data_IF_484258082571
#
_entry.id   IF_484258082571
#
_cell.length_a   1.000
_cell.length_b   1.000
_cell.length_c   1.000
_cell.angle_alpha   90.00
_cell.angle_beta   90.00
_cell.angle_gamma   90.00
#
_symmetry.space_group_name_H-M   'P 1'
#
loop_
_entity.id
_entity.type
_entity.pdbx_description
1 polymer ?
#
# COMPACT_ATOMS: atom_id res chain seq x y z
N UNK A 1 -11.74 -28.11 -30.21
CA UNK A 1 -10.59 -28.92 -29.40
C UNK A 1 -9.29 -28.72 -29.92
N UNK A 2 -8.87 -27.90 -29.11
CA UNK A 2 -7.34 -27.78 -29.01
C UNK A 2 -6.55 -28.86 -28.78
N UNK A 3 -5.97 -29.57 -29.95
CA UNK A 3 -5.11 -30.52 -29.45
C UNK A 3 -3.94 -30.61 -28.77
N UNK A 4 -3.82 -30.77 -27.60
CA UNK A 4 -2.79 -30.92 -26.77
C UNK A 4 -1.79 -32.38 -27.21
N UNK A 5 -1.08 -31.98 -28.29
CA UNK A 5 0.09 -32.38 -28.53
C UNK A 5 1.40 -32.77 -27.36
N UNK A 6 1.29 -34.28 -27.68
CA UNK A 6 1.83 -34.88 -26.33
C UNK A 6 3.57 -34.51 -26.53
N UNK A 7 3.84 -33.75 -25.51
CA UNK A 7 5.47 -33.39 -25.48
C UNK A 7 5.90 -34.40 -24.45
N UNK A 8 7.06 -34.94 -25.70
CA UNK A 8 7.69 -36.12 -25.08
C UNK A 8 8.74 -35.52 -24.13
N UNK A 9 7.99 -35.74 -22.61
CA UNK A 9 8.89 -35.87 -21.51
C UNK A 9 8.91 -37.39 -21.19
N UNK A 10 9.70 -37.64 -20.14
CA UNK A 10 10.72 -39.29 -20.25
C UNK A 10 9.31 -39.78 -19.13
N UNK A 11 8.29 -40.46 -19.42
CA UNK A 11 6.91 -41.33 -19.02
C UNK A 11 7.15 -42.07 -17.85
N UNK A 12 8.06 -41.68 -16.91
CA UNK A 12 8.50 -42.14 -15.74
C UNK A 12 8.14 -41.38 -14.74
N UNK A 13 7.57 -39.97 -15.22
CA UNK A 13 7.64 -38.92 -13.74
C UNK A 13 6.20 -38.59 -13.91
N UNK A 14 5.87 -38.47 -12.44
CA UNK A 14 4.17 -37.95 -12.25
C UNK A 14 4.18 -36.09 -12.76
N UNK A 15 2.71 -35.81 -13.55
CA UNK A 15 3.03 -34.91 -14.58
C UNK A 15 1.67 -34.36 -13.60
N UNK A 16 0.61 -34.83 -13.49
CA UNK A 16 -0.65 -34.09 -12.29
C UNK A 16 -0.74 -34.37 -11.28
N UNK A 17 -1.27 -33.54 -10.70
CA UNK A 17 -1.89 -34.13 -9.38
C UNK A 17 -3.09 -34.22 -9.56
N UNK A 18 -4.10 -34.72 -8.07
CA UNK A 18 -5.45 -35.12 -8.63
C UNK A 18 -5.82 -34.66 -7.11
N UNK A 19 -6.60 -34.16 -7.17
CA UNK A 19 -7.82 -33.16 -6.63
C UNK A 19 -9.31 -33.90 -6.29
N UNK A 20 -9.25 -34.44 -4.91
CA UNK A 20 -10.78 -34.79 -4.56
C UNK A 20 -11.21 -34.06 -3.65
N UNK A 21 -12.68 -33.51 -3.70
CA UNK A 21 -13.08 -32.47 -2.46
C UNK A 21 -11.55 -31.84 -2.00
N UNK A 22 -11.19 -30.77 -2.74
CA UNK A 22 -10.26 -29.57 -2.43
C UNK A 22 -8.96 -30.34 -1.78
N UNK A 23 -8.67 -32.05 -1.51
CA UNK A 23 -7.48 -32.51 -1.17
C UNK A 23 -6.95 -32.88 -2.50
N UNK A 24 -5.46 -33.14 -2.29
CA UNK A 24 -4.28 -33.40 -3.16
C UNK A 24 -4.57 -35.07 -2.57
N UNK A 25 -5.63 -35.70 -3.57
CA UNK A 25 -5.05 -37.59 -3.32
C UNK A 25 -4.37 -38.32 -4.15
N UNK A 26 -2.85 -37.77 -4.74
CA UNK A 26 -2.45 -38.26 -5.24
C UNK A 26 -1.52 -37.68 -6.74
N UNK A 27 -0.63 -38.29 -7.08
CA UNK A 27 0.33 -37.50 -8.67
C UNK A 27 -0.06 -38.68 -9.40
N UNK A 28 0.32 -38.46 -10.43
CA UNK A 28 -0.12 -39.08 -11.69
C UNK A 28 0.88 -38.73 -13.11
N UNK A 29 1.14 -40.02 -13.89
CA UNK A 29 2.03 -39.89 -14.47
C UNK A 29 0.92 -39.44 -15.73
N UNK A 30 -0.07 -40.15 -16.20
CA UNK A 30 -1.24 -39.85 -17.27
C UNK A 30 -2.42 -40.02 -16.90
N UNK A 31 -3.64 -38.99 -17.56
CA UNK A 31 -4.70 -39.12 -17.21
C UNK A 31 -5.92 -40.10 -17.91
N UNK A 32 -5.42 -40.96 -18.86
CA UNK A 32 -5.77 -41.84 -19.16
C UNK A 32 -6.64 -42.27 -18.67
N UNK A 33 -6.49 -43.19 -17.75
CA UNK A 33 -7.32 -43.65 -16.89
C UNK A 33 -9.18 -43.00 -16.72
N UNK A 34 -9.00 -41.93 -16.67
CA UNK A 34 -10.28 -40.66 -16.49
C UNK A 34 -10.42 -40.09 -17.91
N UNK A 35 -10.07 -41.04 -19.07
CA UNK A 35 -10.39 -40.17 -20.03
C UNK A 35 -11.91 -40.33 -20.55
N UNK A 36 -12.86 -41.03 -20.03
CA UNK A 36 -14.78 -40.72 -19.67
C UNK A 36 -14.87 -39.66 -19.11
N UNK A 37 -14.35 -39.58 -17.73
CA UNK A 37 -14.37 -38.12 -16.89
C UNK A 37 -14.11 -36.74 -17.80
N UNK A 38 -12.85 -37.00 -18.35
CA UNK A 38 -12.28 -35.23 -18.89
C UNK A 38 -13.26 -35.08 -20.13
N UNK A 39 -14.26 -35.83 -20.59
CA UNK A 39 -15.39 -35.19 -21.69
C UNK A 39 -16.19 -34.71 -21.17
N UNK A 40 -16.67 -34.68 -19.75
CA UNK A 40 -17.75 -33.53 -19.46
C UNK A 40 -16.78 -32.35 -18.52
N UNK A 41 -14.94 -32.47 -18.35
CA UNK A 41 -14.63 -31.68 -17.81
C UNK A 41 -14.54 -30.23 -18.59
N UNK A 42 -13.40 -29.25 -18.12
CA UNK A 42 -13.39 -28.05 -18.74
C UNK A 42 -12.01 -27.54 -18.30
N UNK A 43 -10.75 -27.53 -19.29
CA UNK A 43 -9.57 -27.57 -19.32
C UNK A 43 -8.78 -25.94 -19.30
N UNK A 44 -8.65 -25.32 -18.25
CA UNK A 44 -7.95 -23.66 -18.21
C UNK A 44 -6.71 -24.09 -18.45
N UNK A 45 -6.35 -23.27 -19.59
CA UNK A 45 -5.00 -22.93 -19.78
C UNK A 45 -4.13 -22.34 -19.27
N UNK A 46 -4.20 -22.01 -18.26
CA UNK A 46 -3.57 -20.77 -16.84
C UNK A 46 -1.99 -20.65 -17.17
N UNK A 47 -1.80 -19.60 -18.24
CA UNK A 47 -0.15 -18.65 -18.52
C UNK A 47 -0.41 -17.65 -18.85
N UNK A 48 0.70 -16.82 -18.92
CA UNK A 48 0.79 -15.63 -19.35
C UNK A 48 1.67 -15.45 -20.53
N UNK A 49 1.21 -14.65 -21.93
CA UNK A 49 2.49 -14.67 -23.32
C UNK A 49 3.10 -13.49 -22.77
N UNK A 50 3.67 -12.80 -21.25
CA UNK A 50 4.22 -12.20 -20.48
C UNK A 50 5.04 -13.36 -20.31
N UNK A 51 6.78 -12.80 -20.91
CA UNK A 51 7.90 -13.51 -20.13
C UNK A 51 8.83 -12.38 -19.05
N UNK A 52 8.92 -13.16 -18.45
CA UNK A 52 9.66 -11.98 -17.11
C UNK A 52 11.08 -12.42 -17.56
N UNK A 53 11.43 -13.30 -18.24
CA UNK A 53 12.70 -13.41 -18.56
C UNK A 53 12.93 -12.78 -19.94
N UNK A 54 12.74 -12.60 -20.44
CA UNK A 54 12.61 -11.38 -21.88
C UNK A 54 12.72 -9.81 -21.25
N UNK A 55 12.03 -9.73 -20.08
CA UNK A 55 11.93 -8.28 -19.42
C UNK A 55 13.37 -8.17 -18.73
N UNK A 56 13.67 -9.56 -18.26
CA UNK A 56 14.93 -9.14 -17.36
C UNK A 56 15.88 -8.91 -18.49
N UNK A 57 16.31 -9.55 -19.58
CA UNK A 57 17.05 -9.43 -20.54
C UNK A 57 17.55 -7.65 -21.34
N UNK A 58 16.00 -7.48 -21.47
CA UNK A 58 15.85 -5.93 -22.01
C UNK A 58 16.50 -4.82 -20.82
N UNK A 59 16.09 -5.19 -20.07
CA UNK A 59 16.70 -4.48 -18.59
C UNK A 59 18.11 -4.61 -18.27
N UNK A 60 18.79 -5.65 -19.36
CA UNK A 60 20.45 -5.09 -19.02
C UNK A 60 20.79 -6.49 -17.65
N UNK A 61 19.89 -7.31 -17.07
CA UNK A 61 19.70 -8.08 -16.00
C UNK A 61 19.83 -9.92 -16.21
N UNK A 62 20.63 -10.59 -15.91
CA UNK A 62 20.97 -11.63 -16.12
C UNK A 62 19.93 -12.65 -16.34
N UNK A 63 19.11 -13.68 -17.04
CA UNK A 63 18.15 -14.91 -16.96
C UNK A 63 18.36 -15.60 -15.36
N UNK A 64 17.50 -16.20 -14.55
CA UNK A 64 17.54 -16.28 -13.47
C UNK A 64 16.75 -17.89 -13.28
N UNK A 65 17.54 -18.70 -13.10
CA UNK A 65 16.45 -20.15 -13.00
C UNK A 65 17.12 -20.86 -11.69
N UNK A 66 16.44 -21.58 -10.88
CA UNK A 66 15.28 -20.94 -10.40
C UNK A 66 14.57 -20.20 -9.37
N UNK A 67 12.85 -19.70 -9.55
CA UNK A 67 12.47 -19.01 -8.35
C UNK A 67 11.71 -19.38 -7.47
N UNK A 68 11.86 -19.30 -5.88
CA UNK A 68 11.19 -19.51 -5.12
C UNK A 68 9.33 -19.29 -5.30
N UNK A 69 8.66 -19.10 -5.10
CA UNK A 69 7.27 -19.24 -4.99
C UNK A 69 6.38 -18.62 -3.61
N UNK A 70 6.17 -18.00 -3.10
CA UNK A 70 5.38 -17.36 -1.49
C UNK A 70 4.22 -17.60 -1.61
N UNK A 71 3.74 -18.18 -0.53
CA UNK A 71 2.20 -17.93 -0.53
C UNK A 71 2.26 -16.66 0.07
N UNK A 72 1.23 -15.75 0.48
CA UNK A 72 1.26 -14.22 1.03
C UNK A 72 -0.09 -14.55 1.70
N UNK A 73 -0.08 -13.60 2.96
CA UNK A 73 -1.57 -13.24 3.07
C UNK A 73 -2.45 -12.40 2.41
N UNK A 74 -2.55 -11.80 1.47
CA UNK A 74 -3.25 -10.94 0.49
C UNK A 74 -4.61 -11.98 -0.12
N UNK A 75 -5.28 -11.92 0.35
CA UNK A 75 -6.75 -12.89 -0.26
C UNK A 75 -6.84 -12.68 -1.77
N UNK A 76 -7.52 -13.65 -3.07
CA UNK A 76 -7.91 -13.36 -4.03
C UNK A 76 -9.21 -13.06 -3.99
N UNK A 77 -9.87 -12.25 -4.82
CA UNK A 77 -11.03 -12.25 -5.03
C UNK A 77 -11.81 -13.43 -4.49
N UNK A 78 -13.06 -13.76 -3.55
CA UNK A 78 -13.55 -14.74 -3.34
C UNK A 78 -14.76 -14.51 -5.04
N UNK A 79 -14.80 -15.90 -5.59
CA UNK A 79 -15.73 -15.96 -6.67
C UNK A 79 -16.60 -17.62 -6.83
N UNK A 80 -17.68 -17.58 -6.34
CA UNK A 80 -18.11 -19.06 -6.63
C UNK A 80 -17.36 -20.70 -6.10
N UNK A 81 -16.94 -20.10 -4.57
CA UNK A 81 -16.04 -21.34 -3.74
C UNK A 81 -14.81 -21.25 -3.91
N UNK A 82 -14.37 -20.74 -5.18
CA UNK A 82 -13.00 -20.28 -5.14
C UNK A 82 -12.20 -19.00 -3.96
N UNK A 83 -11.80 -19.24 -3.11
CA UNK A 83 -11.06 -18.66 -2.13
C UNK A 83 -9.53 -18.88 -1.57
N UNK A 84 -8.74 -18.32 -2.24
CA UNK A 84 -7.40 -18.51 -2.04
C UNK A 84 -6.51 -17.24 -1.58
N UNK A 85 -5.46 -17.21 -0.77
CA UNK A 85 -4.10 -16.55 -0.77
C UNK A 85 -3.80 -16.14 -1.96
N UNK A 86 -3.05 -14.99 -2.57
CA UNK A 86 -1.81 -14.83 -3.67
C UNK A 86 -0.76 -15.08 -4.05
N UNK A 87 -0.73 -16.03 -4.42
CA UNK A 87 0.72 -16.61 -4.77
C UNK A 87 1.92 -16.24 -5.35
N UNK A 88 2.86 -15.29 -5.28
CA UNK A 88 3.85 -14.58 -5.65
C UNK A 88 5.01 -15.34 -6.23
N UNK A 89 6.17 -15.06 -6.93
CA UNK A 89 7.28 -14.85 -7.09
C UNK A 89 7.95 -13.92 -6.97
N UNK A 90 9.54 -14.42 -7.02
CA UNK A 90 10.01 -12.97 -6.43
C UNK A 90 11.17 -13.11 -6.96
N UNK A 91 12.03 -11.96 -7.66
CA UNK A 91 13.27 -12.01 -7.67
C UNK A 91 13.72 -11.25 -7.67
N UNK A 92 15.12 -10.57 -6.95
CA UNK A 92 15.97 -10.11 -5.95
C UNK A 92 16.68 -8.72 -7.80
N UNK A 93 16.42 -7.77 -7.36
CA UNK A 93 16.78 -6.82 -8.73
C UNK A 93 17.69 -5.83 -8.00
N UNK A 94 18.90 -5.21 -8.56
CA UNK A 94 19.40 -3.87 -8.14
C UNK A 94 18.84 -2.95 -7.92
N UNK A 95 19.10 -1.70 -7.20
CA UNK A 95 18.04 -0.78 -6.73
C UNK A 95 18.37 -0.15 -7.88
N UNK A 96 19.40 0.29 -8.91
CA UNK A 96 19.38 1.24 -9.97
C UNK A 96 18.90 0.78 -11.60
N UNK A 97 18.34 -0.62 -11.59
CA UNK A 97 17.59 -1.21 -12.33
C UNK A 97 16.40 -1.58 -12.30
N UNK A 98 15.55 -1.18 -11.25
CA UNK A 98 14.45 -1.28 -10.81
C UNK A 98 13.41 -0.35 -11.88
N UNK A 99 13.47 0.66 -12.25
CA UNK A 99 12.62 1.48 -13.26
C UNK A 99 12.76 1.08 -14.66
N UNK A 100 14.44 0.59 -14.76
CA UNK A 100 14.51 0.21 -16.06
C UNK A 100 13.83 -1.49 -16.24
N UNK A 101 13.60 -2.07 -15.35
CA UNK A 101 13.06 -3.59 -14.98
C UNK A 101 11.29 -3.29 -15.27
N UNK A 102 10.86 -2.68 -14.63
CA UNK A 102 9.43 -2.29 -14.35
C UNK A 102 9.08 -1.92 -16.15
N UNK A 103 9.64 -0.98 -16.38
CA UNK A 103 9.04 0.06 -17.73
C UNK A 103 9.20 -1.30 -19.04
N UNK A 104 10.58 -2.00 -18.63
CA UNK A 104 10.61 -3.53 -19.65
C UNK A 104 9.42 -4.38 -19.46
N UNK A 105 9.07 -5.20 -18.41
CA UNK A 105 7.83 -5.58 -18.21
C UNK A 105 6.44 -4.80 -18.53
N UNK A 106 6.18 -3.62 -18.41
CA UNK A 106 4.80 -3.10 -18.83
C UNK A 106 5.14 -2.92 -20.74
N UNK A 107 6.37 -2.66 -20.97
CA UNK A 107 6.27 -2.85 -22.81
C UNK A 107 6.15 -3.81 -23.33
N UNK A 108 6.11 -5.37 -22.50
CA UNK A 108 6.15 -6.14 -23.02
C UNK A 108 4.92 -7.46 -22.40
N UNK A 109 4.35 -6.72 -21.57
CA UNK A 109 3.38 -7.70 -20.86
C UNK A 109 2.48 -6.59 -20.79
N UNK A 110 1.87 -5.65 -20.31
CA UNK A 110 1.43 -4.05 -20.30
C UNK A 110 0.96 -4.56 -19.10
N UNK A 111 -0.29 -4.15 -18.43
CA UNK A 111 -0.93 -4.55 -16.96
C UNK A 111 -0.65 -6.16 -16.36
N UNK A 112 -0.25 -6.96 -17.42
CA UNK A 112 0.00 -8.30 -16.58
C UNK A 112 1.75 -8.62 -16.77
N UNK A 113 2.54 -7.73 -16.54
CA UNK A 113 3.36 -7.71 -16.88
C UNK A 113 4.17 -6.95 -15.44
N UNK A 114 2.95 -5.97 -14.83
CA UNK A 114 3.23 -5.01 -13.05
C UNK A 114 3.40 -6.05 -12.26
N UNK A 115 5.27 -5.62 -11.48
CA UNK A 115 5.05 -6.21 -10.36
C UNK A 115 3.66 -5.60 -9.48
N UNK A 116 3.35 -6.93 -8.16
CA UNK A 116 2.58 -6.87 -7.51
C UNK A 116 2.68 -6.39 -6.26
N UNK A 117 4.39 -5.91 -5.88
CA UNK A 117 5.07 -5.76 -4.67
C UNK A 117 6.65 -5.63 -5.18
N UNK A 118 7.13 -4.13 -4.57
CA UNK A 118 8.30 -4.04 -4.45
C UNK A 118 8.97 -3.53 -2.76
N UNK A 119 9.94 -4.45 -2.75
CA UNK A 119 10.12 -4.36 -0.95
C UNK A 119 9.73 -5.30 -0.46
N UNK A 120 9.83 -4.87 0.85
CA UNK A 120 9.57 -6.13 1.75
C UNK A 120 8.31 -6.87 1.73
N UNK A 121 9.47 -8.22 1.74
CA UNK A 121 8.14 -9.08 1.65
C UNK A 121 7.57 -9.52 3.15
N UNK A 122 7.55 -8.67 4.44
CA UNK A 122 6.63 -8.67 5.29
C UNK A 122 5.61 -8.15 5.01
N UNK A 123 4.98 -7.01 4.10
CA UNK A 123 4.15 -6.54 3.90
C UNK A 123 3.42 -7.31 3.14
N UNK A 124 3.39 -8.55 2.45
CA UNK A 124 2.54 -9.46 1.94
C UNK A 124 2.74 -10.58 2.37
N UNK A 125 3.02 -10.52 3.96
CA UNK A 125 2.60 -11.73 4.69
C UNK A 125 3.88 -12.69 4.77
N UNK A 126 4.49 -12.47 4.19
CA UNK A 126 6.11 -13.58 4.04
C UNK A 126 7.30 -13.02 4.98
N UNK A 127 7.51 -14.30 5.90
CA UNK A 127 8.15 -14.09 7.22
C UNK A 127 9.55 -14.90 6.68
N UNK A 128 9.91 -15.62 5.76
CA UNK A 128 11.32 -15.89 5.31
C UNK A 128 11.35 -16.29 4.11
N UNK A 129 12.28 -15.66 3.13
CA UNK A 129 12.38 -15.90 1.81
C UNK A 129 13.17 -16.92 1.35
N UNK A 130 14.22 -17.45 2.45
CA UNK A 130 14.32 -18.68 2.40
C UNK A 130 13.72 -19.91 2.54
N UNK A 131 12.18 -19.87 2.25
CA UNK A 131 11.20 -20.95 2.95
C UNK A 131 10.39 -20.94 2.17
N UNK A 132 10.69 -20.54 0.44
CA UNK A 132 9.13 -20.68 -0.70
C UNK A 132 8.35 -22.22 -0.10
N UNK A 133 7.07 -21.90 -0.06
CA UNK A 133 6.09 -22.58 -0.01
C UNK A 133 6.27 -23.60 -1.91
N UNK A 134 6.61 -23.24 -2.85
CA UNK A 134 7.57 -23.91 -3.85
C UNK A 134 8.44 -23.32 -4.49
N UNK A 135 9.42 -24.29 -5.40
CA UNK A 135 10.62 -23.94 -5.46
C UNK A 135 11.72 -23.96 -4.52
N UNK A 136 12.92 -23.08 -5.29
CA UNK A 136 14.03 -22.89 -4.94
C UNK A 136 14.25 -21.84 -3.81
N UNK A 137 14.97 -21.70 -2.64
CA UNK A 137 14.92 -20.51 -1.78
C UNK A 137 15.69 -19.67 -2.68
N UNK A 138 15.27 -18.36 -2.54
CA UNK A 138 15.84 -17.29 -3.31
C UNK A 138 16.73 -16.19 -2.21
N UNK A 139 17.97 -15.98 -2.01
CA UNK A 139 18.57 -15.25 -1.50
C UNK A 139 18.63 -13.58 -2.31
N UNK A 140 18.81 -12.17 -1.37
CA UNK A 140 18.46 -10.99 -1.75
C UNK A 140 19.84 -10.74 -1.30
N UNK A 141 20.61 -9.75 -2.02
CA UNK A 141 22.02 -9.55 -1.64
C UNK A 141 22.04 -7.83 -1.02
N UNK A 142 22.67 -7.13 -0.33
CA UNK A 142 22.87 -6.03 -0.25
C UNK A 142 22.77 -5.23 -1.25
N UNK A 143 22.34 -3.96 -1.28
CA UNK A 143 21.57 -3.42 -2.46
C UNK A 143 20.54 -3.75 -3.93
N UNK A 144 20.39 -5.50 -3.33
CA UNK A 144 19.29 -5.60 -4.77
C UNK A 144 18.33 -5.42 -3.39
N UNK A 145 16.95 -5.29 -4.34
CA UNK A 145 15.16 -5.11 -4.19
C UNK A 145 14.54 -6.21 -4.41
N UNK A 146 14.05 -6.75 -3.36
CA UNK A 146 12.78 -7.75 -3.85
C UNK A 146 11.99 -7.19 -4.41
N UNK A 147 11.34 -8.25 -5.83
CA UNK A 147 9.91 -7.83 -6.45
C UNK A 147 9.23 -8.86 -6.78
N UNK A 148 7.77 -8.59 -7.11
CA UNK A 148 7.11 -9.76 -6.51
C UNK A 148 6.03 -9.81 -7.89
N UNK A 149 6.14 -10.67 -8.25
CA UNK A 149 4.90 -10.97 -9.62
C UNK A 149 3.75 -12.46 -9.17
N UNK A 150 2.76 -11.60 -9.67
CA UNK A 150 1.40 -13.25 -9.63
C UNK A 150 2.06 -14.80 -10.00
N UNK A 151 2.18 -15.47 -9.60
CA UNK A 151 2.50 -16.81 -9.70
C UNK A 151 0.76 -17.53 -10.08
N UNK A 152 0.87 -18.47 -11.39
CA UNK A 152 0.20 -18.81 -11.66
C UNK A 152 -0.59 -20.59 -10.77
N UNK A 153 0.66 -20.40 -9.98
CA UNK A 153 0.35 -21.52 -8.64
C UNK A 153 -0.87 -20.67 -7.72
N UNK A 154 -1.15 -20.00 -8.15
CA UNK A 154 -2.23 -19.29 -6.91
C UNK A 154 -3.97 -20.46 -7.71
N UNK A 155 -3.47 -20.67 -8.65
CA UNK A 155 -4.30 -21.82 -8.93
C UNK A 155 -4.64 -22.93 -8.40
N UNK A 156 -3.51 -23.46 -7.65
CA UNK A 156 -3.65 -24.43 -6.83
C UNK A 156 -4.25 -25.00 -5.38
N UNK A 157 -4.22 -23.46 -4.66
CA UNK A 157 -4.32 -22.86 -3.71
C UNK A 157 -6.20 -22.72 -4.35
N UNK A 158 -6.54 -22.24 -5.22
CA UNK A 158 -8.05 -22.33 -5.71
C UNK A 158 -8.64 -23.53 -6.14
N UNK A 159 -8.03 -24.09 -6.43
CA UNK A 159 -8.88 -25.67 -7.03
C UNK A 159 -8.86 -26.63 -5.29
N UNK A 160 -7.66 -25.79 -4.32
CA UNK A 160 -7.67 -26.84 -3.09
C UNK A 160 -9.33 -26.06 -1.94
N UNK A 161 -9.69 -25.23 -2.65
CA UNK A 161 -10.69 -24.49 -1.95
C UNK A 161 -12.03 -24.88 -2.54
N UNK A 162 -12.31 -25.17 -3.58
CA UNK A 162 -13.58 -25.15 -4.72
C UNK A 162 -14.23 -26.46 -4.05
N UNK A 163 -13.88 -27.16 -4.06
CA UNK A 163 -14.03 -29.02 -2.61
C UNK A 163 -15.02 -29.72 -4.52
N UNK A 164 -14.43 -29.51 -5.73
CA UNK A 164 -14.99 -30.27 -6.65
C UNK A 164 -14.68 -31.52 -6.55
N UNK A 165 -15.30 -32.45 -6.74
CA UNK A 165 -15.32 -33.58 -6.56
C UNK A 165 -14.54 -34.39 -6.79
N UNK A 166 -13.79 -33.82 -7.89
CA UNK A 166 -12.46 -34.30 -8.82
C UNK A 166 -12.33 -33.36 -9.62
N UNK A 167 -10.93 -32.73 -9.23
CA UNK A 167 -9.71 -31.88 -10.24
C UNK A 167 -8.67 -32.45 -10.99
N UNK A 168 -7.99 -32.15 -11.71
CA UNK A 168 -6.16 -32.08 -12.29
C UNK A 168 -5.68 -30.77 -12.40
N UNK A 169 -4.68 -30.66 -11.73
CA UNK A 169 -3.68 -29.92 -11.77
C UNK A 169 -2.09 -30.45 -12.50
N UNK A 170 -1.40 -29.49 -13.54
CA UNK A 170 -0.16 -29.83 -13.43
C UNK A 170 0.70 -29.39 -12.30
N UNK A 171 1.60 -30.51 -12.25
CA UNK A 171 2.65 -30.28 -11.23
C UNK A 171 3.45 -29.29 -11.32
N UNK A 172 4.02 -27.83 -10.31
CA UNK A 172 4.93 -27.18 -11.04
C UNK A 172 6.21 -27.47 -11.77
N UNK A 173 6.28 -26.43 -12.62
CA UNK A 173 7.54 -27.50 -13.63
C UNK A 173 7.38 -28.34 -14.57
N UNK A 174 5.97 -28.98 -15.26
CA UNK A 174 5.56 -29.74 -15.81
C UNK A 174 4.55 -28.51 -16.78
N UNK A 175 5.24 -27.82 -17.41
CA UNK A 175 4.39 -27.15 -18.07
C UNK A 175 3.81 -27.63 -19.82
N UNK A 176 2.82 -27.41 -20.21
CA UNK A 176 2.13 -27.66 -21.16
C UNK A 176 2.15 -26.62 -22.56
N UNK A 177 3.46 -27.48 -23.14
CA UNK A 177 3.85 -26.44 -24.49
C UNK A 177 2.69 -26.40 -25.60
N UNK A 178 2.25 -25.05 -25.78
CA UNK A 178 1.31 -24.98 -26.84
C UNK A 178 2.22 -24.41 -28.14
N UNK A 179 1.71 -25.24 -29.75
CA UNK A 179 2.28 -24.35 -30.57
C UNK A 179 1.53 -22.97 -31.15
N UNK A 180 0.82 -22.14 -30.15
CA UNK A 180 0.59 -20.71 -30.13
C UNK A 180 1.86 -20.40 -30.27
N UNK A 181 2.21 -19.68 -31.06
CA UNK A 181 2.81 -18.55 -31.17
C UNK A 181 2.57 -17.30 -30.50
N UNK A 182 3.58 -16.62 -29.54
CA UNK A 182 2.67 -15.13 -28.80
C UNK A 182 2.55 -14.66 -29.50
N UNK A 183 1.08 -14.69 -29.88
CA UNK A 183 0.45 -13.26 -30.75
C UNK A 183 1.25 -11.96 -29.87
N UNK A 184 2.01 -11.37 -30.59
CA UNK A 184 2.95 -10.26 -29.55
C UNK A 184 1.52 -9.91 -29.56
N UNK A 185 0.59 -9.10 -28.61
CA UNK A 185 0.21 -7.97 -28.08
C UNK A 185 0.57 -6.94 -28.75
N UNK A 186 0.69 -6.30 -30.06
CA UNK A 186 0.97 -5.48 -30.29
C UNK A 186 1.71 -4.59 -29.40
N UNK A 187 3.16 -4.43 -29.32
CA UNK A 187 4.03 -3.94 -28.31
C UNK A 187 3.46 -2.38 -28.46
N UNK A 188 2.63 -1.93 -27.16
CA UNK A 188 1.62 -0.92 -27.35
C UNK A 188 3.05 0.45 -26.91
N UNK A 189 3.33 1.21 -27.93
CA UNK A 189 3.76 2.02 -27.52
C UNK A 189 3.66 2.98 -26.09
N UNK A 190 5.07 2.42 -25.49
CA UNK A 190 4.30 3.06 -24.51
C UNK A 190 3.74 4.68 -24.41
N UNK A 191 2.50 5.60 -24.32
CA UNK A 191 2.33 6.72 -24.45
C UNK A 191 2.75 7.56 -22.56
N UNK A 192 2.82 8.31 -22.41
CA UNK A 192 3.57 9.19 -21.07
C UNK A 192 2.28 9.12 -20.37
N UNK A 193 1.26 8.40 -20.38
CA UNK A 193 0.16 8.16 -19.49
C UNK A 193 0.25 6.94 -19.24
N UNK A 194 0.82 5.87 -19.64
CA UNK A 194 1.02 4.07 -19.62
C UNK A 194 2.94 4.15 -19.28
N UNK A 195 3.91 5.12 -19.28
CA UNK A 195 5.43 5.03 -19.16
C UNK A 195 5.25 4.80 -17.17
N UNK A 196 5.37 3.56 -16.69
CA UNK A 196 5.74 3.75 -15.08
C UNK A 196 7.21 4.84 -14.71
N UNK A 197 6.73 5.24 -13.44
CA UNK A 197 8.17 5.92 -12.43
C UNK A 197 8.05 4.70 -11.40
N UNK A 198 9.20 4.46 -10.22
CA UNK A 198 9.28 3.66 -9.62
C UNK A 198 10.01 4.92 -8.56
N UNK A 199 8.99 4.79 -7.32
CA UNK A 199 9.18 5.69 -6.33
C UNK A 199 9.20 5.36 -5.39
N UNK A 200 10.46 5.66 -4.23
CA UNK A 200 10.89 4.96 -2.79
C UNK A 200 9.37 5.93 -1.81
N UNK A 201 8.89 5.23 -0.97
CA UNK A 201 8.28 5.63 -0.19
C UNK A 201 8.22 5.42 1.18
N UNK A 202 9.08 4.38 1.44
CA UNK A 202 9.47 4.01 3.13
C UNK A 202 10.83 3.09 2.87
N UNK A 203 11.65 3.57 3.72
CA UNK A 203 13.28 2.57 3.95
C UNK A 203 12.74 1.39 5.12
N UNK A 204 11.66 1.84 6.40
CA UNK A 204 11.86 0.64 7.02
C UNK A 204 10.24 0.59 7.22
N UNK A 205 9.59 -0.61 7.04
CA UNK A 205 10.42 -1.56 5.85
C UNK A 205 10.15 -0.35 4.26
N UNK A 206 11.17 -1.26 3.78
CA UNK A 206 11.45 -1.17 2.46
C UNK A 206 10.05 -1.04 1.72
N UNK A 207 9.85 -0.35 0.82
CA UNK A 207 9.12 -0.36 -0.24
C UNK A 207 8.89 0.84 -1.06
N UNK A 208 8.71 0.49 -2.57
CA UNK A 208 8.65 1.43 -3.33
C UNK A 208 6.92 1.18 -3.74
N UNK A 209 6.20 2.16 -4.50
CA UNK A 209 5.37 2.15 -5.21
C UNK A 209 5.14 2.71 -6.88
N UNK A 210 4.80 2.42 -7.79
CA UNK A 210 4.55 2.79 -9.17
C UNK A 210 3.54 3.44 -9.56
N UNK A 211 3.81 4.74 -9.99
CA UNK A 211 2.46 5.47 -10.84
C UNK A 211 3.60 5.91 -12.21
N UNK A 212 2.06 5.95 -13.14
CA UNK A 212 2.70 6.67 -14.50
C UNK A 212 3.15 8.17 -14.10
N UNK A 213 3.97 7.98 -15.63
CA UNK A 213 4.26 9.46 -15.22
C UNK A 213 3.38 10.92 -15.57
N UNK A 214 2.10 10.24 -16.25
CA UNK A 214 1.21 11.16 -16.23
C UNK A 214 0.54 11.47 -14.79
N UNK A 215 0.36 10.59 -13.98
CA UNK A 215 -0.33 10.11 -12.85
C UNK A 215 1.14 11.73 -12.12
N UNK A 216 2.41 11.30 -11.99
CA UNK A 216 3.54 11.51 -10.72
C UNK A 216 3.20 13.41 -10.92
N UNK A 217 3.48 13.62 -11.83
CA UNK A 217 3.16 14.75 -12.94
C UNK A 217 2.06 15.56 -12.33
N UNK A 218 0.77 15.15 -12.98
CA UNK A 218 -0.28 16.08 -12.31
C UNK A 218 -0.41 16.46 -10.51
N UNK A 219 0.02 15.30 -10.15
CA UNK A 219 -0.15 15.15 -8.65
C UNK A 219 1.34 16.39 -7.98
N UNK A 220 2.28 16.56 -8.64
CA UNK A 220 3.34 17.47 -8.38
C UNK A 220 2.46 18.94 -9.17
N UNK A 221 1.89 19.22 -10.13
CA UNK A 221 1.31 20.31 -10.44
C UNK A 221 0.40 20.79 -9.02
N UNK A 222 -0.80 19.76 -8.52
CA UNK A 222 -1.63 19.82 -7.35
C UNK A 222 -0.60 20.43 -6.37
N UNK A 223 0.56 19.60 -5.90
CA UNK A 223 1.45 19.82 -4.78
C UNK A 223 1.78 21.73 -4.89
N UNK A 224 2.39 22.22 -6.19
CA UNK A 224 2.66 23.75 -6.80
C UNK A 224 1.20 24.58 -6.60
N UNK A 225 0.14 23.79 -6.67
CA UNK A 225 -1.13 24.63 -6.61
C UNK A 225 -1.38 24.76 -4.90
N UNK A 226 -1.41 24.23 -3.88
CA UNK A 226 -1.79 24.01 -2.84
C UNK A 226 -0.22 24.82 -1.80
N UNK A 227 0.44 24.40 -2.54
CA UNK A 227 1.84 25.54 -1.66
C UNK A 227 1.88 27.01 -2.11
N UNK A 228 1.15 27.49 -3.05
CA UNK A 228 1.02 28.99 -2.68
C UNK A 228 0.92 29.47 -1.36
N UNK A 229 1.18 30.39 -1.42
CA UNK A 229 1.35 31.38 -0.19
C UNK A 229 0.40 32.64 0.13
N UNK A 230 -0.93 32.79 -0.13
CA UNK A 230 -1.66 33.80 -0.51
C UNK A 230 -1.59 34.80 0.76
N UNK A 231 -1.13 34.36 1.75
CA UNK A 231 -0.86 35.11 3.01
C UNK A 231 0.45 36.04 3.37
N UNK A 232 1.50 35.08 2.43
CA UNK A 232 2.33 35.65 2.66
C UNK A 232 3.30 35.29 4.07
N UNK A 233 3.00 33.81 4.25
CA UNK A 233 3.53 33.16 5.78
C UNK A 233 5.24 32.98 6.03
N UNK A 234 5.44 32.71 4.57
CA UNK A 234 7.10 31.91 4.94
C UNK A 234 6.85 30.51 4.58
N UNK A 235 5.62 29.87 3.81
CA UNK A 235 5.51 28.55 3.96
C UNK A 235 6.08 27.97 2.44
N UNK A 236 6.40 28.92 1.39
CA UNK A 236 7.07 28.58 0.54
C UNK A 236 8.58 28.07 1.06
N UNK A 237 9.06 28.45 1.87
CA UNK A 237 10.41 28.00 2.68
C UNK A 237 10.47 26.10 2.99
N UNK A 238 9.13 25.83 3.63
CA UNK A 238 8.81 24.45 3.85
C UNK A 238 8.69 23.59 3.38
N UNK A 239 8.35 23.90 1.47
CA UNK A 239 7.66 23.02 0.74
C UNK A 239 9.30 22.00 0.41
N UNK A 240 8.83 20.96 0.63
CA UNK A 240 9.33 19.84 0.05
C UNK A 240 9.18 19.14 -0.97
N UNK A 241 9.72 18.69 -1.93
CA UNK A 241 9.84 17.93 -3.41
C UNK A 241 9.04 16.57 -3.26
N UNK A 242 7.74 16.25 -4.01
CA UNK A 242 7.28 15.21 -3.79
C UNK A 242 6.69 14.39 -2.50
N UNK A 243 6.55 15.64 -1.35
CA UNK A 243 5.89 15.27 -0.43
C UNK A 243 4.52 14.39 -0.94
N UNK A 244 3.93 15.07 -1.51
CA UNK A 244 2.10 15.14 -1.74
C UNK A 244 2.30 13.65 -2.73
N UNK A 245 2.93 13.55 -3.12
CA UNK A 245 3.40 12.10 -4.53
C UNK A 245 3.73 11.11 -3.62
N UNK A 246 4.81 11.53 -2.65
CA UNK A 246 4.93 10.36 -1.43
C UNK A 246 3.93 9.90 -0.57
N UNK A 247 2.99 10.74 -0.09
CA UNK A 247 2.44 10.69 0.87
C UNK A 247 1.15 9.56 0.05
N UNK A 248 0.66 10.12 -1.50
CA UNK A 248 -0.63 9.62 -2.02
C UNK A 248 -0.28 8.42 -1.95
N UNK A 249 1.01 7.87 -2.77
CA UNK A 249 1.63 6.66 -3.09
C UNK A 249 1.34 5.69 -1.98
N UNK A 250 2.07 6.21 -0.66
CA UNK A 250 1.65 5.65 0.57
C UNK A 250 0.20 5.25 0.76
N UNK A 251 -0.55 6.03 0.48
CA UNK A 251 -1.68 6.01 0.97
C UNK A 251 -2.54 5.17 0.21
N UNK A 252 -1.96 4.85 -1.27
CA UNK A 252 -2.57 4.00 -2.14
C UNK A 252 -2.79 2.71 -1.53
N UNK A 253 -1.45 2.21 -1.12
CA UNK A 253 -1.43 0.91 -0.20
C UNK A 253 -1.81 0.67 1.08
N UNK A 254 -2.77 1.75 1.33
CA UNK A 254 -3.26 1.80 3.02
C UNK A 254 -4.99 0.76 2.83
N UNK A 255 -5.08 -0.06 3.73
CA UNK A 255 -5.85 -0.16 3.74
C UNK A 255 -7.24 0.12 4.88
N UNK A 256 -6.74 0.30 5.94
CA UNK A 256 -7.41 1.14 6.85
C UNK A 256 -6.78 2.50 7.07
N UNK A 257 -7.37 3.97 7.42
CA UNK A 257 -6.53 4.89 7.98
C UNK A 257 -6.97 5.93 8.77
N UNK A 258 -6.14 6.24 9.75
CA UNK A 258 -7.00 7.10 11.00
C UNK A 258 -6.51 8.96 10.91
N UNK A 259 -7.42 9.60 10.24
CA UNK A 259 -7.51 10.71 10.41
C UNK A 259 -7.58 11.83 11.40
N UNK A 260 -6.31 12.66 11.65
CA UNK A 260 -6.60 13.40 12.92
C UNK A 260 -7.02 15.15 12.37
N UNK A 261 -7.51 16.11 13.11
CA UNK A 261 -7.72 17.41 13.02
C UNK A 261 -8.22 17.91 14.07
N UNK A 262 -8.16 19.19 13.93
CA UNK A 262 -8.68 20.08 14.78
C UNK A 262 -6.94 21.17 15.40
N UNK A 263 -7.68 22.25 15.46
CA UNK A 263 -6.69 23.35 16.12
C UNK A 263 -7.26 24.02 16.95
N UNK A 264 -7.27 24.71 18.16
CA UNK A 264 -8.08 25.18 19.26
C UNK A 264 -7.16 26.61 19.14
N UNK A 265 -7.89 27.71 18.13
CA UNK A 265 -7.73 29.17 17.93
C UNK A 265 -8.80 30.22 18.27
N UNK A 266 -10.06 29.77 18.04
CA UNK A 266 -11.31 30.78 18.48
C UNK A 266 -11.84 30.36 20.13
N UNK A 267 -11.44 31.25 20.99
CA UNK A 267 -11.26 30.77 22.16
C UNK A 267 -12.88 31.69 22.83
N UNK A 268 -13.84 32.43 21.76
CA UNK A 268 -14.83 33.01 21.96
C UNK A 268 -16.01 31.70 21.80
N UNK A 269 -16.13 30.91 21.16
CA UNK A 269 -16.49 29.60 20.75
C UNK A 269 -16.43 28.00 21.12
N UNK A 270 -17.27 27.31 21.71
CA UNK A 270 -17.28 26.33 22.27
C UNK A 270 -17.85 24.92 21.47
N UNK A 271 -16.92 23.62 21.29
CA UNK A 271 -15.34 24.24 21.27
C UNK A 271 -14.82 25.35 20.58
N UNK A 272 -13.39 25.42 20.59
CA UNK A 272 -12.92 26.62 20.74
C UNK A 272 -12.00 26.54 18.97
N UNK A 273 -12.66 25.62 18.16
CA UNK A 273 -12.22 24.95 17.13
C UNK A 273 -11.99 26.43 15.85
N UNK A 274 -11.04 26.00 14.87
CA UNK A 274 -11.04 26.86 13.50
C UNK A 274 -11.86 25.78 12.68
N UNK A 275 -12.06 26.31 11.22
CA UNK A 275 -12.46 25.97 10.49
C UNK A 275 -12.06 24.97 9.92
N UNK A 276 -10.29 25.53 9.42
CA UNK A 276 -9.35 24.61 8.72
C UNK A 276 -9.34 23.23 9.10
N UNK A 277 -8.80 22.59 8.34
CA UNK A 277 -8.66 21.10 8.90
C UNK A 277 -9.96 20.35 9.13
N UNK A 278 -11.01 20.59 9.76
CA UNK A 278 -12.61 19.49 9.07
C UNK A 278 -13.16 19.41 7.91
N UNK A 279 -13.08 20.64 7.02
CA UNK A 279 -13.13 19.77 5.71
C UNK A 279 -12.75 18.79 4.85
N UNK A 280 -10.97 19.13 5.29
CA UNK A 280 -10.58 18.79 4.79
C UNK A 280 -10.39 16.96 4.44
N UNK A 281 -10.63 17.00 6.42
CA UNK A 281 -10.57 15.38 6.71
C UNK A 281 -12.05 14.99 6.40
N UNK A 282 -12.99 15.34 6.42
CA UNK A 282 -14.34 14.91 5.49
C UNK A 282 -14.00 14.47 3.73
N UNK A 283 -13.22 15.65 3.26
CA UNK A 283 -13.38 15.19 1.71
C UNK A 283 -11.98 14.13 1.71
N UNK A 284 -10.99 13.74 2.43
CA UNK A 284 -10.41 12.81 2.27
C UNK A 284 -10.81 11.40 2.91
N UNK A 285 -11.87 11.25 4.09
CA UNK A 285 -12.51 10.49 4.43
C UNK A 285 -13.36 10.06 3.15
N UNK A 286 -14.17 10.71 2.36
CA UNK A 286 -14.71 10.56 1.49
C UNK A 286 -14.27 9.65 0.23
N UNK A 287 -13.06 10.60 -0.36
CA UNK A 287 -12.34 9.87 -1.25
C UNK A 287 -12.15 8.03 -0.92
N UNK A 288 -11.55 8.14 0.59
CA UNK A 288 -11.44 6.99 1.11
C UNK A 288 -11.81 5.97 1.24
N UNK A 289 -13.26 6.13 1.46
CA UNK A 289 -14.63 5.21 1.49
C UNK A 289 -14.94 5.19 0.04
N UNK A 290 -14.61 5.69 -0.86
CA UNK A 290 -15.32 5.61 -2.25
C UNK A 290 -13.88 4.36 -2.83
N UNK A 291 -13.04 4.54 -2.58
CA UNK A 291 -11.72 3.67 -2.79
C UNK A 291 -12.27 2.49 -1.37
N UNK A 292 -13.30 1.98 -0.90
CA UNK A 292 -13.45 1.04 -0.33
C UNK A 292 -12.11 0.69 0.72
N UNK A 293 -11.63 1.96 1.14
CA UNK A 293 -10.96 1.85 2.87
C UNK A 293 -11.65 1.99 3.84
N UNK A 294 -11.35 1.40 4.70
CA UNK A 294 -11.58 1.56 6.45
C UNK A 294 -11.03 3.09 6.69
N UNK A 295 -11.95 3.72 7.52
CA UNK A 295 -11.46 5.35 7.64
C UNK A 295 -12.19 5.61 9.25
N UNK A 296 -10.95 6.11 10.26
CA UNK A 296 -11.46 5.94 11.27
C UNK A 296 -11.34 7.74 11.20
N UNK A 297 -11.78 8.67 12.51
CA UNK A 297 -11.71 10.29 12.56
C UNK A 297 -11.12 10.34 13.98
N UNK A 298 -10.01 10.89 14.29
CA UNK A 298 -9.61 10.67 16.25
C UNK A 298 -9.33 12.13 15.98
N UNK A 299 -10.00 12.76 16.91
CA UNK A 299 -10.24 14.28 17.73
C UNK A 299 -10.16 14.47 19.14
N UNK A 300 -10.00 15.60 19.85
CA UNK A 300 -9.89 15.69 21.26
C UNK A 300 -11.31 15.62 21.31
N UNK A 301 -11.49 15.11 22.72
CA UNK A 301 -12.73 14.77 23.34
C UNK A 301 -13.14 15.84 23.74
N UNK A 302 -13.13 17.05 23.56
CA UNK A 302 -13.80 18.28 23.96
C UNK A 302 -14.38 18.60 22.53
N UNK A 303 -14.05 18.00 21.30
CA UNK A 303 -14.58 18.65 20.14
C UNK A 303 -15.18 17.33 19.63
N UNK A 304 -15.55 16.04 20.01
CA UNK A 304 -15.93 14.84 19.31
C UNK A 304 -18.01 15.35 19.19
N UNK A 305 -18.25 16.05 20.01
CA UNK A 305 -20.10 16.23 19.62
C UNK A 305 -19.91 16.79 18.14
N UNK A 306 -18.71 18.12 18.29
CA UNK A 306 -18.72 19.03 17.16
C UNK A 306 -18.20 17.92 15.49
N UNK A 307 -17.36 17.09 15.86
CA UNK A 307 -16.96 16.01 14.65
C UNK A 307 -18.17 15.08 14.51
N UNK A 308 -18.79 14.87 15.96
CA UNK A 308 -19.93 13.79 14.82
C UNK A 308 -21.46 14.64 14.50
N UNK A 309 -21.07 15.75 14.71
CA UNK A 309 -22.64 16.24 13.89
C UNK A 309 -22.16 17.02 12.75
N UNK A 310 -20.81 16.84 11.99
CA UNK A 310 -20.50 16.99 11.01
C UNK A 310 -20.41 16.18 10.20
N UNK A 311 -19.98 14.67 10.88
CA UNK A 311 -19.92 13.67 9.91
C UNK A 311 -21.74 13.23 9.76
N UNK A 312 -22.48 13.36 10.50
CA UNK A 312 -23.81 13.50 10.31
C UNK A 312 -24.37 14.05 9.68
N UNK A 313 -24.41 14.83 9.69
CA UNK A 313 -24.33 15.91 8.21
C UNK A 313 -23.89 16.02 6.67
N UNK A 314 -22.70 15.38 7.11
CA UNK A 314 -22.15 14.79 5.60
C UNK A 314 -22.85 13.69 5.50
N UNK A 315 -23.31 12.60 5.96
CA UNK A 315 -23.85 11.35 5.70
C UNK A 315 -25.38 12.34 5.46
N UNK A 316 -26.46 12.97 5.77
CA UNK A 316 -27.11 13.17 5.23
C UNK A 316 -27.23 14.06 3.43
N UNK A 317 -26.21 14.76 3.63
CA UNK A 317 -25.76 15.69 2.37
C UNK A 317 -25.38 14.58 1.58
N UNK A 318 -25.15 13.42 1.62
CA UNK A 318 -24.31 12.66 0.38
C UNK A 318 -23.51 12.68 0.11
N UNK A 319 -22.46 13.64 1.31
CA UNK A 319 -21.08 13.44 0.94
C UNK A 319 -20.13 12.12 1.63
N UNK A 320 -20.72 11.61 2.39
CA UNK A 320 -20.55 10.40 2.94
C UNK A 320 -21.35 9.41 2.99
N UNK A 321 -20.60 8.39 2.36
CA UNK A 321 -21.74 7.12 1.81
C UNK A 321 -22.33 6.19 3.24
N UNK A 322 -21.51 6.23 4.37
CA UNK A 322 -21.38 6.06 5.74
C UNK A 322 -21.23 6.71 6.63
N UNK A 323 -21.84 6.54 7.77
CA UNK A 323 -21.37 7.10 9.23
C UNK A 323 -19.50 6.56 9.35
N UNK A 324 -18.80 7.35 9.72
CA UNK A 324 -17.42 7.12 9.97
C UNK A 324 -17.05 7.33 11.59
N UNK A 325 -16.19 5.86 12.29
CA UNK A 325 -15.87 6.14 13.90
C UNK A 325 -15.59 7.49 14.37
N UNK A 326 -16.08 8.04 14.69
CA UNK A 326 -15.22 9.04 15.34
C UNK A 326 -14.58 8.36 17.33
N UNK A 327 -13.21 8.80 17.14
CA UNK A 327 -12.37 8.37 18.01
C UNK A 327 -11.78 9.48 19.33
N UNK A 328 -11.07 9.24 20.61
CA UNK A 328 -10.51 9.68 21.07
C UNK A 328 -9.43 9.31 22.12
N UNK A 329 -8.54 9.90 21.99
CA UNK A 329 -7.12 9.80 22.74
C UNK A 329 -7.04 10.66 23.77
N UNK A 330 -6.74 9.87 25.02
CA UNK A 330 -6.34 11.19 26.32
C UNK A 330 -4.85 11.23 27.05
N UNK A 331 -4.06 10.28 25.89
CA UNK A 331 -3.02 10.01 26.58
C UNK A 331 -2.38 8.54 27.04
N UNK A 332 -1.12 8.24 27.81
CA UNK A 332 -1.01 7.62 28.30
C UNK A 332 0.19 7.24 28.59
N UNK A 333 0.87 6.00 28.23
CA UNK A 333 1.62 5.28 28.24
C UNK A 333 2.56 5.30 26.95
N UNK A 334 3.86 4.52 26.20
CA UNK A 334 3.84 4.51 24.96
C UNK A 334 3.23 3.00 24.68
N UNK A 335 3.73 2.10 25.82
CA UNK A 335 2.61 1.27 25.46
C UNK A 335 1.09 1.20 25.02
N UNK A 336 0.69 2.22 25.98
CA UNK A 336 -1.11 2.62 25.29
C UNK A 336 -1.21 3.01 24.05
N UNK A 337 -0.68 3.88 23.71
CA UNK A 337 -0.45 4.30 22.65
C UNK A 337 -0.19 3.42 21.58
N UNK A 338 0.74 2.45 21.57
CA UNK A 338 1.12 1.59 20.71
C UNK A 338 -0.10 0.37 20.48
N UNK A 339 -0.83 -0.30 21.90
CA UNK A 339 -1.75 -0.75 21.88
C UNK A 339 -3.09 0.04 21.01
N UNK A 340 -3.68 1.02 21.30
CA UNK A 340 -4.35 1.98 20.29
C UNK A 340 -3.99 1.79 18.62
N UNK A 341 -2.70 1.59 18.34
CA UNK A 341 -2.67 1.39 16.90
C UNK A 341 -2.45 0.17 16.71
N UNK A 342 -2.41 -0.79 17.30
CA UNK A 342 -2.23 -2.29 16.85
C UNK A 342 -3.37 -3.29 17.40
N UNK A 343 -4.32 -4.38 16.72
CA UNK A 343 -5.04 -5.09 17.46
C UNK A 343 -4.39 -6.08 18.59
N UNK A 344 -5.45 -6.25 19.19
CA UNK A 344 -4.89 -6.90 20.50
C UNK A 344 -3.49 -6.11 21.03
N UNK A 345 -3.11 -5.01 21.25
CA UNK A 345 -1.38 -4.78 21.58
C UNK A 345 -0.69 -5.74 20.76
N UNK A 346 -0.79 -6.10 19.81
CA UNK A 346 0.53 -6.98 19.20
C UNK A 346 0.84 -6.24 17.87
N UNK A 347 2.00 -5.50 17.88
CA UNK A 347 2.87 -4.52 17.35
C UNK A 347 3.05 -5.41 15.45
N UNK A 348 2.75 -6.79 15.05
CA UNK A 348 2.74 -7.32 14.48
C UNK A 348 1.67 -6.89 13.49
N UNK A 349 0.26 -6.51 14.19
CA UNK A 349 -1.15 -6.39 13.69
C UNK A 349 -1.31 -4.76 13.86
N UNK A 350 -0.77 -3.91 12.78
CA UNK A 350 -1.82 -2.75 12.63
C UNK A 350 -2.90 -2.65 12.38
N UNK A 351 -3.96 -1.69 13.87
CA UNK A 351 -5.00 -1.38 12.87
C UNK A 351 -5.29 -0.77 11.89
N UNK A 352 -4.23 0.17 11.76
CA UNK A 352 -3.97 1.63 11.00
C UNK A 352 -2.46 1.32 10.34
N UNK A 353 -3.18 1.28 8.55
CA UNK A 353 -2.12 1.01 7.45
C UNK A 353 -1.53 2.60 7.67
N UNK A 354 -2.09 3.55 7.43
CA UNK A 354 -1.81 5.64 7.22
C UNK A 354 -2.52 6.05 8.58
N UNK A 355 -1.66 6.70 9.17
CA UNK A 355 -2.13 8.50 10.01
C UNK A 355 -2.03 9.69 9.51
N UNK A 356 -3.12 10.46 9.27
CA UNK A 356 -2.99 11.49 8.48
C UNK A 356 -3.61 12.67 9.42
N UNK A 357 -2.81 13.78 9.83
CA UNK A 357 -3.04 14.98 10.15
C UNK A 357 -3.36 16.25 9.78
N UNK A 358 -4.31 16.48 9.66
CA UNK A 358 -4.70 17.90 8.68
C UNK A 358 -5.28 18.90 9.38
N UNK A 359 -4.25 19.94 9.97
CA UNK A 359 -4.37 21.22 10.38
C UNK A 359 -4.85 21.08 12.14
N UNK A 360 -3.75 19.76 12.37
CA UNK A 360 -3.88 19.15 13.79
C UNK A 360 -2.94 19.82 14.67
N UNK A 361 -3.09 20.63 15.77
CA UNK A 361 -1.84 21.45 16.94
C UNK A 361 -1.00 20.35 17.27
N UNK A 362 0.81 20.62 16.87
CA UNK A 362 1.22 19.68 16.90
C UNK A 362 2.76 20.31 18.33
N UNK A 363 2.55 19.35 18.82
CA UNK A 363 3.66 19.66 20.06
C UNK A 363 5.12 20.10 19.66
N UNK A 364 5.01 21.23 20.57
CA UNK A 364 6.27 21.71 19.99
C UNK A 364 7.26 21.14 21.26
N UNK A 365 9.02 21.42 20.88
CA UNK A 365 10.19 21.20 21.38
C UNK A 365 9.71 21.08 22.91
N UNK A 366 9.69 21.81 23.55
CA UNK A 366 9.25 21.99 25.26
C UNK A 366 7.91 20.92 26.08
N UNK A 367 7.14 20.40 24.92
CA UNK A 367 6.16 19.70 24.98
C UNK A 367 4.57 20.18 25.31
N UNK A 368 4.75 21.50 25.12
CA UNK A 368 3.48 22.77 25.05
C UNK A 368 3.31 22.75 23.28
N UNK A 369 2.05 23.32 23.51
CA UNK A 369 1.23 23.24 21.95
C UNK A 369 1.07 24.87 21.82
N UNK A 370 1.16 25.40 20.72
CA UNK A 370 1.01 26.79 20.45
C UNK A 370 0.48 26.78 18.69
N UNK A 371 -0.26 28.08 19.01
CA UNK A 371 -1.07 28.66 17.65
C UNK A 371 -0.15 29.85 17.31
N UNK A 372 -0.46 30.11 15.94
CA UNK A 372 0.52 30.92 15.13
C UNK A 372 0.96 32.61 15.71
N UNK A 373 0.02 32.56 16.95
CA UNK A 373 0.22 34.01 17.61
C UNK A 373 1.46 33.63 18.83
N UNK A 374 2.06 32.62 19.03
CA UNK A 374 2.48 32.15 20.33
C UNK A 374 2.12 31.99 21.66
N UNK A 375 0.27 31.51 21.31
CA UNK A 375 -0.35 31.49 22.60
C UNK A 375 -0.05 29.99 23.25
N UNK A 376 -0.05 29.46 23.83
CA UNK A 376 -0.17 28.12 24.85
C UNK A 376 -1.29 27.80 24.74
N UNK A 377 -1.98 26.63 23.85
CA UNK A 377 -3.31 25.82 23.75
C UNK A 377 -3.34 24.84 24.59
N UNK A 378 -2.41 24.27 25.35
CA UNK A 378 -2.07 22.93 25.84
C UNK A 378 -3.03 22.21 26.71
N UNK A 379 -3.69 23.10 27.06
CA UNK A 379 -4.76 23.17 28.17
C UNK A 379 -6.29 22.52 27.48
N UNK A 380 -5.92 22.77 25.86
CA UNK A 380 -7.03 22.26 24.93
C UNK A 380 -6.75 21.23 24.45
N UNK A 381 -5.56 20.62 23.98
CA UNK A 381 -5.33 19.65 23.33
C UNK A 381 -4.97 18.36 23.61
N UNK A 382 -5.71 17.37 23.54
CA UNK A 382 -5.21 16.10 23.65
C UNK A 382 -3.55 15.69 23.09
N UNK A 383 -3.00 14.89 23.84
CA UNK A 383 -1.91 14.51 23.32
C UNK A 383 -1.63 13.42 22.06
N UNK A 384 -2.54 13.17 20.93
CA UNK A 384 -2.84 12.72 20.03
C UNK A 384 -1.73 12.65 18.97
N UNK A 385 -0.73 12.93 19.18
CA UNK A 385 0.92 13.22 18.75
C UNK A 385 1.97 12.18 19.37
N UNK A 386 1.19 11.65 20.49
CA UNK A 386 2.12 10.33 20.66
C UNK A 386 1.83 9.14 20.24
N UNK A 387 0.19 9.51 19.27
CA UNK A 387 0.29 7.68 18.21
C UNK A 387 1.09 7.98 17.49
N UNK A 388 1.54 9.03 16.73
CA UNK A 388 2.01 9.60 15.85
C UNK A 388 3.45 9.32 16.01
N UNK A 389 4.22 9.47 17.40
CA UNK A 389 5.46 9.05 17.62
C UNK A 389 5.33 7.30 17.95
N UNK A 390 4.43 6.88 18.46
CA UNK A 390 4.41 5.81 18.33
C UNK A 390 4.43 4.63 16.95
N UNK A 391 3.21 5.30 16.13
CA UNK A 391 3.35 4.91 14.42
C UNK A 391 4.71 4.40 14.51
N UNK A 392 6.16 5.03 14.30
CA UNK A 392 7.51 4.91 14.10
C UNK A 392 8.09 4.10 14.55
N UNK A 393 7.37 3.06 15.59
CA UNK A 393 7.99 1.86 16.55
C UNK A 393 7.15 0.91 15.71
N UNK A 394 6.03 0.61 15.30
CA UNK A 394 5.04 -0.62 14.67
C UNK A 394 5.39 -0.14 13.08
N UNK A 395 5.86 -1.60 12.76
CA UNK A 395 6.45 -1.97 11.34
C UNK A 395 5.01 -1.45 10.67
N UNK A 396 4.78 -1.07 9.31
CA UNK A 396 3.05 -1.43 8.49
C UNK A 396 2.39 0.25 8.98
N UNK A 397 2.84 0.88 9.72
CA UNK A 397 2.27 2.09 10.05
C UNK A 397 2.89 3.51 9.26
N UNK A 398 2.20 4.25 7.98
CA UNK A 398 2.50 5.38 8.00
C UNK A 398 2.35 6.78 8.09
N UNK A 399 2.86 7.78 8.09
CA UNK A 399 2.27 8.88 8.77
C UNK A 399 2.49 9.99 7.81
N UNK A 400 1.22 11.16 7.66
CA UNK A 400 1.23 12.42 6.93
C UNK A 400 0.55 13.53 8.03
N UNK A 401 1.45 14.17 7.64
CA UNK A 401 1.05 15.57 8.21
C UNK A 401 0.77 16.85 6.90
N UNK A 402 -0.22 17.19 7.25
CA UNK A 402 -0.55 18.39 6.27
C UNK A 402 -0.67 20.09 7.50
N UNK A 403 -0.43 20.68 6.90
CA UNK A 403 -0.20 22.40 7.45
C UNK A 403 0.19 23.55 7.28
N UNK A 404 -0.58 24.21 7.22
CA UNK A 404 0.38 26.03 6.90
C UNK A 404 0.90 27.07 7.95
N UNK A 405 1.59 26.21 8.40
CA UNK A 405 1.83 27.29 9.74
C UNK A 405 3.47 26.49 10.44
N UNK A 406 3.28 24.89 9.90
CA UNK A 406 4.76 24.70 10.97
C UNK A 406 4.18 24.03 12.06
N UNK A 407 3.33 24.61 12.91
CA UNK A 407 2.77 23.87 14.15
C UNK A 407 1.85 22.90 14.24
N UNK A 408 1.73 22.48 13.66
CA UNK A 408 0.74 21.58 13.29
C UNK A 408 1.56 20.13 13.31
N UNK A 409 0.96 19.10 13.73
CA UNK A 409 1.32 17.83 13.86
C UNK A 409 1.77 17.11 12.09
N UNK A 410 3.19 16.69 12.15
CA UNK A 410 4.17 16.01 11.97
C UNK A 410 5.12 17.51 10.80
N UNK A 411 4.45 18.60 10.94
CA UNK A 411 5.45 19.52 10.31
C UNK A 411 6.73 19.46 11.04
N UNK A 412 6.96 18.66 12.05
CA UNK A 412 8.40 17.84 12.74
C UNK A 412 9.51 18.07 11.70
N UNK A 413 9.23 17.39 10.40
CA UNK A 413 10.01 17.10 9.30
C UNK A 413 10.55 18.38 8.72
N UNK A 414 10.12 19.52 8.82
CA UNK A 414 10.48 20.85 8.15
C UNK A 414 10.37 21.79 9.10
N UNK A 415 10.88 21.39 10.58
CA UNK A 415 11.47 22.12 11.71
C UNK A 415 12.18 23.04 11.93
N UNK A 416 13.21 22.57 11.07
CA UNK A 416 14.54 23.84 10.78
C UNK A 416 14.28 24.78 9.85
N UNK A 417 13.61 24.47 8.95
CA UNK A 417 12.90 25.44 7.90
C UNK A 417 11.68 26.45 8.58
N UNK A 418 11.04 25.72 9.63
CA UNK A 418 9.83 26.85 10.53
C UNK A 418 10.84 27.30 11.32
N UNK A 419 11.70 27.26 12.49
CA UNK A 419 12.28 28.29 12.79
C UNK A 419 13.35 29.08 11.72
N UNK A 420 13.33 28.72 10.67
CA UNK A 420 13.89 30.54 9.79
C UNK A 420 13.59 31.11 9.47
N UNK A 421 12.32 30.39 9.39
CA UNK A 421 10.98 31.49 7.78
C UNK A 421 9.88 31.77 8.69
N UNK A 422 9.45 30.83 9.70
CA UNK A 422 8.30 30.75 10.06
C UNK A 422 8.11 32.53 10.97
N UNK A 423 7.11 33.32 11.45
CA UNK A 423 6.63 34.01 12.38
C UNK A 423 6.59 32.96 13.59
N UNK A 424 7.66 33.20 14.73
CA UNK A 424 7.76 32.44 16.30
C UNK A 424 7.85 31.37 16.05
N UNK A 425 8.81 30.72 14.86
CA UNK A 425 8.88 29.64 14.28
C UNK A 425 9.85 28.60 15.50
N UNK A 426 11.00 29.62 15.91
CA UNK A 426 11.59 29.24 17.38
C UNK A 426 10.87 28.92 18.23
N UNK A 427 9.69 28.87 18.52
CA UNK A 427 8.97 28.26 19.76
C UNK A 427 7.59 27.72 19.36
N UNK A 428 7.00 28.12 18.43
CA UNK A 428 6.04 27.44 17.55
C UNK A 428 5.70 25.92 16.89
N UNK A 429 7.22 25.89 16.57
CA UNK A 429 7.52 24.51 15.84
C UNK A 429 7.43 23.41 16.10
N UNK A 430 7.05 22.88 15.21
CA UNK A 430 6.43 21.24 15.71
C UNK A 430 7.49 20.72 15.91
N UNK A 431 7.80 19.27 16.73
CA UNK A 431 8.70 18.68 17.11
C UNK A 431 8.15 17.28 16.75
N UNK A 432 6.97 16.98 16.50
CA UNK A 432 6.71 15.53 16.27
C UNK A 432 6.39 15.21 14.55
N UNK A 433 7.44 14.38 13.99
CA UNK A 433 7.75 14.66 12.79
C UNK A 433 6.55 13.75 11.70
N UNK A 434 6.60 13.44 10.84
CA UNK A 434 5.55 12.82 10.22
C UNK A 434 6.59 11.85 8.72
N UNK A 435 6.09 10.73 8.37
CA UNK A 435 6.85 10.28 7.18
C UNK A 435 7.08 11.02 6.32
N UNK A 436 5.69 11.70 5.85
CA UNK A 436 5.18 12.84 5.01
C UNK A 436 4.64 14.02 5.69
N UNK A 437 5.29 15.18 4.48
CA UNK A 437 5.03 16.63 5.23
C UNK A 437 4.54 17.40 3.89
N UNK A 438 2.85 17.56 4.08
CA UNK A 438 2.51 18.10 2.55
C UNK A 438 2.31 19.76 3.34
N UNK A 439 2.76 20.61 2.47
CA UNK A 439 2.69 22.52 3.23
C UNK A 439 1.17 22.26 2.32
N UNK A 440 0.37 23.22 2.50
CA UNK A 440 -0.59 23.97 2.08
C UNK A 440 -0.92 25.13 2.20
N UNK A 441 -1.56 26.38 1.57
CA UNK A 441 -1.60 27.46 1.93
C UNK A 441 -2.96 28.18 2.17
#
# INVERSE_FOLDING_TARGET
PCQLSPCVYRMDRPQFWKYEFGACTGSLASLERYSEQLKDMVAFLLGCSFSLEEALEKAGLPRRDPAGHSQTTVPCVTHAGFCCPLVVTMRPIPKDKLERLVRACCSLGGEQGQPVHIGDPELLGIKELSKPAYGDAVVCSPGEVPVFWPSPLTSLGALSSCETPLAFASIPGCTVMTDLKDTKAAAGCLTPERIPEVHHISQDPLHYSIASVSASQKIRELESVIGIDPVSRGIGHLLCKDELLKASLSLSHARSVLITTGFPTHFNHEPPEETDGPPGAVALAAFLQALEKEVAIIVDQRAWNLHQKIVEDAVEQGVLKTPIPILTYQGGSVEAAQAFLCKDGDPQTPRFDHLVAIERAGRAADGNYYNARKMNIKHLVDPIDDLFLAAKKVPGISSTGVGDGGNELGMGKVKEAVRRHIWHGDVIACDVEADFAVIAG
#
